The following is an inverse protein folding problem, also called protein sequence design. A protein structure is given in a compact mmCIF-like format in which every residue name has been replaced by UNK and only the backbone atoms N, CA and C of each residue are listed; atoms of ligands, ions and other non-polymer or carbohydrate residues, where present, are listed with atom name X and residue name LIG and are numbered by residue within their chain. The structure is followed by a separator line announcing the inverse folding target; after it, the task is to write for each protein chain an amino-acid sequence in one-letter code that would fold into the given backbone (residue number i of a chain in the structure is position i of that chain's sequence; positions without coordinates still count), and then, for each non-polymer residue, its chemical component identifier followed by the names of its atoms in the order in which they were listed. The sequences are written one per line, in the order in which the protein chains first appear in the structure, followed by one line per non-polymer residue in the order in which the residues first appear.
data_IF_561879715237
#
_entry.id   IF_561879715237
#
_cell.length_a   1.000
_cell.length_b   1.000
_cell.length_c   1.000
_cell.angle_alpha   90.00
_cell.angle_beta   90.00
_cell.angle_gamma   90.00
#
_symmetry.space_group_name_H-M   'P 1'
#
loop_
_entity.id
_entity.type
_entity.pdbx_description
1 polymer ?
#
# COMPACT_ATOMS: atom_id res chain seq x y z
N UNK A 1 16.69 -33.86 30.26
CA UNK A 1 15.42 -33.50 30.11
C UNK A 1 15.85 -31.93 29.19
N UNK A 2 15.96 -31.74 27.94
CA UNK A 2 15.92 -30.95 26.83
C UNK A 2 14.75 -29.55 27.44
N UNK A 3 15.09 -28.45 27.88
CA UNK A 3 14.18 -27.48 28.36
C UNK A 3 13.61 -27.56 26.60
N UNK A 4 12.03 -27.33 26.85
CA UNK A 4 11.16 -26.99 26.07
C UNK A 4 11.40 -25.60 25.33
N UNK A 5 11.97 -25.41 23.96
CA UNK A 5 12.21 -23.84 23.63
C UNK A 5 10.67 -23.34 22.41
N UNK A 6 10.48 -21.74 23.10
CA UNK A 6 9.63 -21.36 22.14
C UNK A 6 10.28 -20.54 21.49
N UNK A 7 9.42 -20.33 20.31
CA UNK A 7 9.85 -19.37 19.00
C UNK A 7 8.96 -18.57 18.77
N UNK A 8 9.35 -17.30 18.22
CA UNK A 8 8.22 -16.47 17.56
C UNK A 8 8.96 -16.03 15.86
N UNK A 9 8.85 -16.65 14.68
CA UNK A 9 8.90 -15.73 13.24
C UNK A 9 8.31 -15.14 13.01
N UNK A 10 8.75 -13.72 13.26
CA UNK A 10 8.09 -12.55 12.39
C UNK A 10 8.46 -12.54 10.96
N UNK A 11 6.91 -12.01 10.14
CA UNK A 11 7.73 -12.69 8.80
C UNK A 11 6.78 -11.68 7.91
N UNK A 12 7.59 -10.83 7.29
CA UNK A 12 7.53 -9.38 5.92
C UNK A 12 7.45 -10.44 4.62
N UNK A 13 6.14 -10.40 4.40
CA UNK A 13 6.55 -10.49 2.33
C UNK A 13 6.51 -9.51 1.98
N UNK A 14 6.95 -9.37 0.99
CA UNK A 14 7.08 -8.21 -0.09
C UNK A 14 5.53 -8.29 -0.85
N UNK A 15 5.26 -6.76 -1.43
CA UNK A 15 4.20 -6.72 -2.42
C UNK A 15 4.74 -7.79 -3.75
N UNK A 16 4.42 -8.92 -4.75
CA UNK A 16 4.92 -9.74 -5.33
C UNK A 16 5.65 -10.93 -4.99
N UNK A 17 5.24 -11.22 -3.68
CA UNK A 17 5.80 -12.69 -3.06
C UNK A 17 4.76 -13.55 -3.48
N UNK A 18 5.22 -14.50 -4.07
CA UNK A 18 4.31 -15.51 -4.74
C UNK A 18 3.51 -16.26 -3.43
N UNK A 19 2.50 -16.66 -3.55
CA UNK A 19 1.20 -17.00 -3.15
C UNK A 19 1.03 -19.09 -3.29
N UNK A 20 1.52 -19.64 -2.56
CA UNK A 20 1.59 -21.26 -2.82
C UNK A 20 0.06 -22.19 -2.42
N UNK A 21 -0.50 -22.88 -2.66
CA UNK A 21 -1.16 -23.97 -2.56
C UNK A 21 -0.90 -25.26 -2.77
N UNK A 22 -1.13 -26.29 -1.44
CA UNK A 22 -0.83 -27.42 -2.47
C UNK A 22 0.90 -28.04 -3.04
N UNK A 23 1.90 -26.74 -2.55
CA UNK A 23 3.16 -26.69 -3.25
C UNK A 23 3.23 -26.58 -4.58
N UNK A 24 2.65 -25.73 -5.12
CA UNK A 24 2.14 -25.30 -6.73
C UNK A 24 1.97 -23.63 -5.95
N UNK A 25 2.23 -22.94 -7.17
CA UNK A 25 2.20 -21.30 -7.45
C UNK A 25 0.55 -21.43 -7.79
N UNK A 26 -0.40 -20.71 -7.11
CA UNK A 26 -1.45 -20.30 -7.30
C UNK A 26 -2.10 -19.53 -8.50
N UNK A 27 -2.91 -20.01 -9.47
CA UNK A 27 -2.88 -19.31 -10.23
C UNK A 27 -4.62 -18.47 -10.22
N UNK A 28 -4.33 -17.17 -10.06
CA UNK A 28 -5.87 -16.56 -10.64
C UNK A 28 -6.36 -15.86 -11.68
N UNK A 29 -7.19 -16.07 -12.28
CA UNK A 29 -7.52 -15.31 -13.91
C UNK A 29 -6.46 -15.74 -14.68
N UNK A 30 -5.67 -16.65 -14.73
CA UNK A 30 -4.94 -17.04 -15.39
C UNK A 30 -3.51 -16.51 -15.43
N UNK A 31 -3.28 -16.12 -14.34
CA UNK A 31 -2.21 -15.09 -13.77
C UNK A 31 -1.39 -15.90 -12.64
N UNK A 32 0.32 -15.77 -12.51
CA UNK A 32 0.34 -16.57 -11.34
C UNK A 32 -0.04 -15.63 -10.33
N UNK A 33 -0.67 -15.67 -8.59
CA UNK A 33 -0.85 -15.31 -7.90
C UNK A 33 -0.05 -14.79 -6.87
N UNK A 34 0.05 -13.48 -6.71
CA UNK A 34 1.16 -13.37 -6.15
C UNK A 34 0.39 -12.05 -4.68
N UNK A 35 1.31 -11.76 -3.62
CA UNK A 35 0.43 -10.65 -2.50
C UNK A 35 0.45 -9.39 -3.56
N UNK A 36 -0.65 -8.84 -3.01
CA UNK A 36 -0.41 -7.40 -3.97
C UNK A 36 0.06 -6.26 -3.09
N UNK A 37 -0.23 -6.13 -1.66
CA UNK A 37 0.47 -5.02 -0.69
C UNK A 37 1.35 -5.56 0.28
N UNK A 38 2.12 -7.19 0.28
CA UNK A 38 2.65 -7.62 0.89
C UNK A 38 1.82 -8.04 2.19
N UNK A 39 2.67 -8.67 3.24
CA UNK A 39 1.72 -9.51 4.35
C UNK A 39 3.48 -9.48 5.29
N UNK A 40 2.33 -8.88 6.59
CA UNK A 40 2.98 -9.30 7.82
C UNK A 40 2.10 -9.94 8.68
N UNK A 41 2.78 -11.22 9.18
CA UNK A 41 2.46 -11.98 10.12
C UNK A 41 3.46 -12.70 10.98
N UNK A 42 3.26 -13.63 12.03
CA UNK A 42 4.12 -14.47 12.90
C UNK A 42 3.79 -15.66 12.59
N UNK A 43 5.14 -16.63 13.44
CA UNK A 43 4.61 -17.96 13.41
C UNK A 43 5.31 -18.47 14.87
N UNK A 44 4.06 -19.09 15.26
CA UNK A 44 4.53 -19.81 16.77
C UNK A 44 5.14 -21.35 16.54
N UNK A 45 6.26 -21.53 17.22
CA UNK A 45 7.10 -22.53 17.67
C UNK A 45 7.08 -23.15 18.95
N UNK A 46 6.88 -24.54 19.30
CA UNK A 46 7.07 -24.99 20.37
C UNK A 46 7.96 -25.43 20.73
N UNK A 47 8.71 -26.33 19.33
CA UNK A 47 9.68 -27.50 19.24
C UNK A 47 8.89 -28.52 19.31
N UNK A 48 7.50 -28.91 19.79
CA UNK A 48 6.61 -29.91 19.73
C UNK A 48 5.57 -30.66 19.12
N UNK A 49 5.20 -29.28 18.51
CA UNK A 49 4.00 -29.14 17.66
C UNK A 49 4.47 -28.61 16.09
N UNK A 50 3.53 -28.71 15.37
CA UNK A 50 3.66 -28.39 14.20
C UNK A 50 3.80 -26.53 13.99
N UNK A 51 4.65 -25.59 13.82
CA UNK A 51 4.78 -24.38 13.73
C UNK A 51 3.09 -24.15 13.33
N UNK A 52 2.41 -22.93 13.73
CA UNK A 52 1.06 -22.66 13.59
C UNK A 52 1.51 -20.77 13.53
N UNK A 53 1.23 -20.52 12.31
CA UNK A 53 1.09 -18.94 11.83
C UNK A 53 -0.31 -18.30 12.12
N UNK A 54 0.00 -17.20 12.53
CA UNK A 54 -1.30 -16.05 12.40
C UNK A 54 -0.81 -15.30 11.77
N UNK A 55 -1.69 -14.57 10.90
CA UNK A 55 -2.09 -13.89 9.84
C UNK A 55 -3.57 -12.64 9.76
N UNK A 56 -3.63 -11.53 9.50
CA UNK A 56 -4.86 -10.81 9.52
C UNK A 56 -4.99 -10.47 8.29
N UNK A 57 -6.41 -10.97 7.31
CA UNK A 57 -6.35 -10.38 6.10
C UNK A 57 -8.17 -10.30 6.23
N UNK A 58 -8.81 -9.41 5.11
CA UNK A 58 -9.85 -9.78 5.10
C UNK A 58 -10.26 -11.06 4.39
N UNK A 59 -11.62 -11.52 4.62
CA UNK A 59 -12.29 -12.84 4.03
C UNK A 59 -12.47 -12.90 2.83
N UNK A 60 -12.97 -11.81 2.40
CA UNK A 60 -12.80 -11.90 0.57
C UNK A 60 -11.42 -11.69 0.29
N UNK A 61 -10.75 -12.32 -0.28
CA UNK A 61 -9.50 -12.13 -1.09
C UNK A 61 -9.69 -10.28 -1.76
N UNK A 62 -8.44 -9.68 -2.01
CA UNK A 62 -8.20 -8.53 -2.46
C UNK A 62 -9.03 -7.27 -2.34
N UNK A 63 -10.21 -7.15 -0.99
CA UNK A 63 -10.98 -6.28 -0.83
C UNK A 63 -10.04 -5.36 0.71
N UNK A 64 -9.92 -4.39 0.00
CA UNK A 64 -8.97 -3.06 1.23
C UNK A 64 -9.50 -2.83 2.48
N UNK A 65 -11.10 -3.32 2.79
CA UNK A 65 -11.76 -2.93 3.59
C UNK A 65 -13.17 -3.75 3.64
N UNK A 66 -13.52 -4.38 5.34
CA UNK A 66 -14.44 -5.45 5.17
C UNK A 66 -14.09 -6.77 6.41
N UNK A 67 -14.78 -7.17 6.71
CA UNK A 67 -14.71 -8.57 7.57
C UNK A 67 -13.38 -8.80 7.62
N UNK A 68 -12.96 -9.03 8.50
CA UNK A 68 -11.43 -9.27 8.68
C UNK A 68 -11.07 -10.64 9.06
N UNK A 69 -10.46 -11.58 8.75
CA UNK A 69 -10.14 -13.17 9.44
C UNK A 69 -8.52 -13.33 9.83
N UNK A 70 -8.37 -14.26 10.91
CA UNK A 70 -7.03 -14.91 11.57
C UNK A 70 -6.81 -16.17 10.33
N UNK A 71 -5.82 -15.54 9.56
CA UNK A 71 -5.47 -17.04 8.74
C UNK A 71 -4.33 -17.83 9.23
N UNK A 72 -4.12 -18.98 9.62
CA UNK A 72 -3.21 -19.96 10.38
C UNK A 72 -2.45 -20.78 8.73
N UNK A 73 -2.48 -20.59 7.83
CA UNK A 73 -1.97 -21.32 6.53
C UNK A 73 -1.08 -20.07 6.48
N UNK A 74 -0.60 -18.68 6.80
CA UNK A 74 -0.38 -18.07 6.15
C UNK A 74 1.69 -18.71 5.52
N UNK A 75 2.51 -19.43 6.32
CA UNK A 75 3.53 -20.06 6.79
C UNK A 75 3.54 -20.81 5.28
N UNK A 76 2.50 -21.14 4.86
CA UNK A 76 2.56 -22.33 3.75
C UNK A 76 1.77 -21.81 2.57
N UNK A 77 1.58 -20.61 2.35
CA UNK A 77 1.00 -19.69 1.07
C UNK A 77 2.15 -18.89 0.70
N UNK A 78 2.66 -18.51 1.61
CA UNK A 78 3.89 -17.21 1.39
C UNK A 78 5.10 -17.87 0.95
N UNK A 79 5.50 -18.24 -0.25
CA UNK A 79 6.98 -18.79 -0.31
C UNK A 79 7.88 -17.46 -0.87
N UNK A 80 9.26 -17.83 -0.16
CA UNK A 80 10.49 -16.84 0.58
C UNK A 80 10.25 -15.47 0.63
N UNK A 81 9.52 -15.14 1.88
CA UNK A 81 8.84 -13.47 2.11
C UNK A 81 10.39 -12.82 2.11
N UNK A 82 10.73 -11.85 2.04
CA UNK A 82 11.30 -11.03 1.61
C UNK A 82 12.33 -11.15 3.20
N UNK A 83 11.52 -10.85 4.23
CA UNK A 83 12.67 -11.03 5.36
C UNK A 83 11.64 -11.47 6.86
N UNK A 84 12.26 -12.36 7.26
CA UNK A 84 11.90 -13.03 8.89
C UNK A 84 13.06 -13.20 9.76
N UNK A 85 12.50 -12.60 11.15
CA UNK A 85 13.15 -12.63 12.26
C UNK A 85 12.77 -13.62 12.92
N UNK A 86 13.23 -14.87 13.53
CA UNK A 86 13.50 -15.99 14.41
C UNK A 86 13.75 -15.61 15.87
N UNK A 87 12.70 -15.48 17.17
CA UNK A 87 13.42 -14.81 18.45
C UNK A 87 13.41 -16.18 19.26
N UNK A 88 14.06 -16.60 20.12
CA UNK A 88 13.71 -17.48 21.30
C UNK A 88 12.88 -16.81 22.32
N UNK A 89 11.41 -17.07 23.07
CA UNK A 89 10.72 -16.59 23.76
C UNK A 89 10.45 -17.29 24.93
N UNK A 90 9.71 -16.67 25.73
CA UNK A 90 9.75 -17.39 26.97
C UNK A 90 8.04 -18.04 26.98
N UNK A 91 7.98 -19.04 27.58
CA UNK A 91 6.55 -19.77 27.68
C UNK A 91 5.25 -19.19 27.68
N UNK A 92 5.45 -18.02 28.81
CA UNK A 92 4.76 -16.90 28.95
C UNK A 92 4.34 -15.98 27.80
N UNK A 93 5.20 -15.25 26.78
CA UNK A 93 5.15 -14.81 25.76
C UNK A 93 5.18 -15.55 24.60
N UNK A 94 4.72 -16.87 24.42
CA UNK A 94 4.40 -17.71 23.42
C UNK A 94 2.92 -17.90 23.71
N UNK A 95 2.64 -18.11 24.89
CA UNK A 95 1.19 -18.20 25.50
C UNK A 95 0.19 -17.24 25.31
N UNK A 96 0.70 -15.83 25.48
CA UNK A 96 0.36 -14.70 24.99
C UNK A 96 -0.15 -14.39 23.89
N UNK A 97 1.23 -14.95 22.73
CA UNK A 97 1.29 -14.57 21.41
C UNK A 97 -0.30 -15.35 20.49
N UNK A 98 0.12 -16.65 21.24
CA UNK A 98 -0.76 -17.85 21.03
C UNK A 98 -2.57 -17.39 21.52
N UNK A 99 -2.55 -17.07 22.56
CA UNK A 99 -4.03 -16.55 22.66
C UNK A 99 -4.17 -15.20 22.25
N UNK A 100 -3.59 -14.52 21.98
CA UNK A 100 -4.01 -12.92 21.05
C UNK A 100 -4.25 -13.74 19.36
N UNK A 101 -3.03 -14.49 18.78
CA UNK A 101 -3.78 -15.42 17.68
C UNK A 101 -5.09 -15.95 17.56
N UNK A 102 -5.55 -16.85 18.55
CA UNK A 102 -6.55 -17.38 18.30
C UNK A 102 -8.08 -16.41 19.20
N UNK A 103 -7.71 -15.26 20.10
CA UNK A 103 -8.66 -14.87 20.32
C UNK A 103 -8.83 -12.82 20.20
N UNK A 104 -8.24 -12.57 19.21
CA UNK A 104 -7.62 -11.37 19.41
C UNK A 104 -8.74 -10.25 19.71
N UNK A 105 -10.22 -10.41 19.52
CA UNK A 105 -11.15 -9.61 20.33
C UNK A 105 -11.51 -9.69 21.51
N UNK A 106 -11.02 -10.61 22.39
CA UNK A 106 -11.12 -10.82 23.53
C UNK A 106 -10.14 -9.72 24.25
N UNK A 107 -9.34 -9.45 23.47
CA UNK A 107 -7.94 -8.87 23.73
C UNK A 107 -8.12 -7.02 23.45
N UNK A 108 -9.17 -7.07 22.97
CA UNK A 108 -9.40 -5.59 22.18
C UNK A 108 -9.30 -5.04 20.76
N UNK A 109 -8.54 -6.38 20.23
CA UNK A 109 -8.58 -6.03 18.81
C UNK A 109 -9.76 -6.57 17.71
N UNK A 110 -9.80 -5.37 17.11
CA UNK A 110 -10.98 -5.18 16.01
C UNK A 110 -10.90 -6.09 14.35
N UNK A 111 -11.44 -6.84 14.50
CA UNK A 111 -11.43 -7.98 13.62
C UNK A 111 -12.43 -7.22 12.07
N UNK A 112 -12.63 -5.82 12.02
CA UNK A 112 -13.03 -5.43 10.88
C UNK A 112 -11.71 -4.85 10.14
N UNK A 113 -10.54 -5.39 8.95
CA UNK A 113 -9.86 -5.20 8.12
C UNK A 113 -10.10 -3.97 7.52
N UNK A 114 -9.28 -2.71 8.14
CA UNK A 114 -9.15 -2.00 7.24
C UNK A 114 -7.52 -1.18 6.40
N UNK A 115 -7.21 -0.99 5.20
CA UNK A 115 -6.18 -1.01 4.71
C UNK A 115 -4.93 -0.02 5.44
N UNK A 116 -5.93 1.42 5.83
CA UNK A 116 -5.32 2.39 6.49
C UNK A 116 -4.77 1.87 8.03
N UNK A 117 -5.86 1.21 8.47
CA UNK A 117 -5.44 1.19 9.96
C UNK A 117 -6.39 0.01 10.51
N UNK A 118 -5.91 -0.53 11.04
CA UNK A 118 -6.62 -1.93 11.60
C UNK A 118 -6.04 -3.14 10.68
N UNK A 119 -4.86 -3.50 10.08
CA UNK A 119 -4.56 -4.21 9.01
C UNK A 119 -3.29 -5.44 9.34
N UNK A 120 -3.08 -6.47 8.51
CA UNK A 120 -1.60 -7.18 8.65
C UNK A 120 -0.93 -6.87 9.99
N UNK A 121 -0.16 -5.88 9.63
CA UNK A 121 1.33 -4.95 10.30
C UNK A 121 0.67 -4.42 11.87
N UNK A 122 -0.44 -4.01 12.13
CA UNK A 122 -1.51 -3.53 13.63
C UNK A 122 -1.41 -4.99 13.90
N UNK A 123 -2.23 -6.08 13.69
CA UNK A 123 -2.66 -7.26 13.83
C UNK A 123 -1.14 -7.70 14.67
N UNK A 124 -0.09 -7.65 14.06
CA UNK A 124 1.18 -8.47 14.12
C UNK A 124 1.74 -7.58 15.35
N UNK A 125 1.71 -6.31 15.27
CA UNK A 125 2.30 -5.26 16.22
C UNK A 125 1.37 -5.46 17.73
N UNK A 126 0.35 -5.51 17.67
CA UNK A 126 -0.83 -5.63 19.19
C UNK A 126 -0.12 -7.02 19.80
N UNK A 127 0.14 -7.84 18.29
CA UNK A 127 0.07 -9.47 19.27
C UNK A 127 1.61 -9.32 19.95
N UNK A 128 2.59 -8.21 19.24
CA UNK A 128 3.99 -8.59 19.73
C UNK A 128 3.88 -7.94 21.08
N UNK A 129 2.97 -6.97 21.03
CA UNK A 129 3.15 -5.87 22.40
C UNK A 129 2.58 -6.16 23.48
N UNK A 130 1.31 -6.99 22.68
CA UNK A 130 0.94 -7.87 24.32
C UNK A 130 1.40 -9.02 24.68
N UNK A 131 2.72 -9.51 24.11
CA UNK A 131 3.52 -10.58 24.50
C UNK A 131 4.38 -9.80 25.62
N UNK A 132 4.56 -8.88 25.43
CA UNK A 132 5.71 -7.69 25.80
C UNK A 132 7.28 -7.67 24.39
N UNK A 133 6.99 -8.15 23.51
CA UNK A 133 8.04 -7.93 22.60
C UNK A 133 7.78 -6.68 21.39
N UNK A 134 8.64 -5.34 22.75
CA UNK A 134 8.60 -4.28 22.27
C UNK A 134 9.89 -3.71 20.92
N UNK A 135 9.40 -3.07 20.03
CA UNK A 135 10.61 -3.00 18.77
C UNK A 135 11.13 -1.37 19.64
N UNK A 136 12.08 -1.25 19.68
CA UNK A 136 13.25 0.47 19.87
C UNK A 136 12.69 1.44 19.38
N UNK A 137 12.26 2.24 20.18
CA UNK A 137 11.44 3.56 19.71
C UNK A 137 12.46 4.75 18.83
N UNK A 138 12.58 4.17 17.20
CA UNK A 138 13.39 5.27 16.35
C UNK A 138 12.84 6.24 15.43
N UNK A 139 12.76 7.38 15.06
CA UNK A 139 12.39 8.55 14.08
C UNK A 139 12.96 8.35 13.12
N UNK A 140 12.90 7.93 12.15
CA UNK A 140 13.51 8.50 10.99
C UNK A 140 13.34 10.20 10.34
N UNK A 141 15.01 10.77 10.88
CA UNK A 141 15.05 12.05 10.43
C UNK A 141 15.03 12.50 9.18
N UNK A 142 14.76 11.56 8.46
CA UNK A 142 14.33 12.00 6.84
C UNK A 142 12.80 12.59 6.98
N UNK A 143 12.01 11.89 7.42
CA UNK A 143 10.58 12.18 7.91
C UNK A 143 10.46 13.38 8.87
N UNK A 144 10.86 13.61 9.76
CA UNK A 144 11.14 14.90 10.55
C UNK A 144 11.08 16.21 9.84
N UNK A 145 12.34 16.38 8.79
CA UNK A 145 12.48 17.63 8.11
C UNK A 145 12.01 18.16 6.86
N UNK A 146 10.86 17.56 6.43
CA UNK A 146 9.62 17.86 5.23
C UNK A 146 10.92 17.83 4.12
N UNK A 147 10.11 18.42 2.94
CA UNK A 147 10.97 17.95 1.80
C UNK A 147 11.88 19.40 1.43
N UNK A 148 11.84 20.64 1.92
CA UNK A 148 12.88 21.32 2.37
C UNK A 148 14.14 21.93 3.42
N UNK A 149 14.52 20.35 3.73
CA UNK A 149 15.58 20.20 4.44
C UNK A 149 16.91 19.89 3.73
N UNK A 150 17.45 20.96 3.87
CA UNK A 150 19.02 20.12 2.95
C UNK A 150 19.59 18.98 3.03
N UNK A 151 19.65 18.63 1.69
CA UNK A 151 19.46 17.13 1.40
C UNK A 151 20.66 16.85 2.11
N UNK A 152 20.52 15.10 2.25
CA UNK A 152 21.52 14.06 2.41
C UNK A 152 22.98 14.51 2.89
N UNK A 153 23.31 14.99 4.76
CA UNK A 153 24.54 15.64 4.77
C UNK A 153 24.84 14.87 5.81
N UNK A 154 24.11 13.35 6.29
CA UNK A 154 24.43 12.97 7.21
C UNK A 154 24.56 11.55 7.82
N UNK A 155 25.29 10.53 7.62
CA UNK A 155 25.03 8.90 7.49
C UNK A 155 24.20 8.51 9.18
N UNK A 156 23.68 7.82 8.67
CA UNK A 156 22.14 7.29 9.78
C UNK A 156 22.91 7.47 10.97
N UNK A 157 22.46 8.86 11.68
CA UNK A 157 22.19 8.92 13.04
C UNK A 157 20.65 9.29 13.19
N UNK A 158 20.53 8.33 14.19
CA UNK A 158 19.33 8.80 14.94
C UNK A 158 19.21 9.10 16.23
N UNK A 159 18.15 10.00 16.70
CA UNK A 159 18.27 10.26 17.97
C UNK A 159 16.83 9.81 19.28
N UNK A 160 17.48 8.65 20.08
CA UNK A 160 16.32 7.94 21.30
C UNK A 160 15.37 9.03 21.52
N UNK A 161 13.99 8.93 21.43
CA UNK A 161 13.07 9.53 21.75
C UNK A 161 11.71 9.11 22.01
N UNK A 162 11.02 9.44 22.82
CA UNK A 162 9.77 8.45 23.05
C UNK A 162 8.15 8.60 22.80
N UNK A 163 7.61 8.60 21.54
CA UNK A 163 6.77 8.96 20.58
C UNK A 163 6.51 7.80 19.50
N UNK A 164 5.31 7.12 20.12
CA UNK A 164 4.99 6.58 19.07
C UNK A 164 4.30 7.12 17.43
N UNK A 165 5.37 6.33 16.33
CA UNK A 165 5.10 6.94 14.89
C UNK A 165 3.48 7.08 14.60
N UNK A 166 2.69 8.04 14.27
CA UNK A 166 1.65 8.25 14.01
C UNK A 166 2.43 8.66 12.19
N UNK A 167 1.95 7.87 11.83
CA UNK A 167 2.49 8.24 10.39
C UNK A 167 2.06 7.35 8.67
N UNK A 168 1.96 7.56 7.75
CA UNK A 168 1.54 6.56 6.43
C UNK A 168 2.48 5.24 6.19
N UNK A 169 3.40 5.10 7.37
CA UNK A 169 4.68 4.73 7.31
C UNK A 169 4.39 2.70 7.53
N UNK A 170 3.26 2.93 8.69
CA UNK A 170 2.69 1.64 9.38
C UNK A 170 2.59 1.06 8.23
N UNK A 171 1.78 1.32 6.94
CA UNK A 171 1.00 0.48 6.02
C UNK A 171 1.97 -0.96 5.18
N UNK A 172 2.93 -0.50 4.83
CA UNK A 172 3.91 -1.50 4.41
C UNK A 172 4.85 -2.51 4.75
N UNK A 173 4.49 -3.55 4.85
CA UNK A 173 5.40 -4.85 5.38
C UNK A 173 6.80 -3.97 5.05
N UNK A 174 7.11 -3.81 4.06
CA UNK A 174 8.54 -3.83 4.05
C UNK A 174 9.24 -2.60 4.90
N UNK A 175 8.34 -1.70 5.01
CA UNK A 175 9.12 -0.36 6.38
C UNK A 175 8.73 -1.09 7.80
N UNK A 176 8.53 -2.21 8.01
CA UNK A 176 8.32 -2.52 9.36
C UNK A 176 9.79 -3.91 9.65
N UNK A 177 10.49 -3.73 8.48
CA UNK A 177 12.06 -4.48 8.59
C UNK A 177 12.93 -4.19 10.19
N UNK A 178 13.30 -2.88 9.92
CA UNK A 178 13.79 -2.23 10.91
C UNK A 178 13.42 -2.48 12.04
N UNK A 179 11.67 -2.22 12.39
CA UNK A 179 11.07 -1.94 13.56
C UNK A 179 11.56 -3.52 14.44
N UNK A 180 11.31 -4.63 13.38
CA UNK A 180 11.19 -5.90 13.58
C UNK A 180 12.79 -6.28 14.70
N UNK A 181 13.88 -5.79 13.81
CA UNK A 181 14.88 -5.60 13.70
C UNK A 181 15.57 -5.50 15.49
N UNK A 182 14.66 -4.45 15.59
CA UNK A 182 14.94 -3.63 16.70
C UNK A 182 14.15 -3.74 18.29
N UNK A 183 13.35 -5.15 17.81
CA UNK A 183 13.07 -6.24 19.24
C UNK A 183 14.13 -6.76 20.05
N UNK A 184 14.31 -6.25 21.19
CA UNK A 184 15.26 -7.44 21.81
C UNK A 184 14.89 -8.42 22.36
N UNK A 185 15.82 -9.66 22.11
CA UNK A 185 15.26 -10.70 22.31
C UNK A 185 15.37 -11.36 23.61
N UNK A 186 14.56 -11.61 23.95
CA UNK A 186 14.42 -11.83 25.70
C UNK A 186 15.58 -13.06 26.26
N UNK A 187 15.90 -14.14 25.01
CA UNK A 187 17.05 -14.85 25.17
C UNK A 187 18.28 -14.17 23.84
N UNK A 188 18.96 -13.09 24.10
CA UNK A 188 19.76 -12.65 23.02
C UNK A 188 20.92 -13.35 22.87
N UNK A 189 21.56 -14.39 23.38
CA UNK A 189 22.55 -15.24 23.04
C UNK A 189 21.77 -16.58 22.81
N UNK A 190 20.78 -16.97 22.35
CA UNK A 190 19.62 -18.21 22.40
C UNK A 190 20.84 -18.52 20.81
N UNK A 191 21.05 -19.70 20.39
CA UNK A 191 21.17 -20.02 19.01
C UNK A 191 20.46 -20.80 17.38
N UNK A 192 18.71 -20.16 18.74
CA UNK A 192 17.56 -20.56 17.77
C UNK A 192 17.07 -18.62 17.28
N UNK A 193 17.59 -17.64 17.81
CA UNK A 193 17.53 -16.21 16.84
C UNK A 193 18.43 -16.57 15.59
N UNK A 194 17.19 -16.26 14.33
CA UNK A 194 17.76 -16.12 13.11
C UNK A 194 16.99 -15.04 12.40
N UNK A 195 18.13 -14.50 12.03
CA UNK A 195 17.23 -13.73 10.70
C UNK A 195 17.79 -14.50 9.33
N UNK A 196 16.47 -13.72 8.42
CA UNK A 196 17.05 -14.84 7.02
C UNK A 196 16.25 -13.37 5.84
N UNK A 197 16.98 -13.14 4.73
CA UNK A 197 16.64 -11.91 3.99
C UNK A 197 16.50 -13.00 2.57
N UNK A 198 15.74 -12.66 1.73
CA UNK A 198 15.55 -13.08 -0.04
C UNK A 198 15.30 -11.75 -1.03
N UNK A 199 16.12 -11.95 -1.85
CA UNK A 199 15.74 -10.66 -2.76
C UNK A 199 14.26 -10.26 -3.14
N UNK A 200 14.01 -9.19 -3.12
CA UNK A 200 12.54 -9.15 -3.68
C UNK A 200 12.25 -9.28 -4.80
N UNK A 201 11.03 -10.22 -5.39
CA UNK A 201 10.48 -10.81 -6.63
C UNK A 201 10.82 -9.59 -7.87
N UNK A 202 11.24 -10.17 -8.36
CA UNK A 202 11.90 -9.50 -9.84
C UNK A 202 11.17 -9.07 -10.75
N UNK A 203 9.85 -10.20 -10.94
CA UNK A 203 8.96 -10.07 -11.84
C UNK A 203 7.39 -9.11 -11.55
N UNK A 204 7.85 -7.82 -10.44
CA UNK A 204 7.29 -7.31 -9.70
C UNK A 204 6.16 -6.13 -10.71
N UNK A 205 4.61 -6.47 -10.38
CA UNK A 205 4.21 -5.05 -11.10
C UNK A 205 4.69 -4.08 -11.31
N UNK A 206 4.37 -2.92 -11.83
CA UNK A 206 4.59 -1.31 -11.45
C UNK A 206 3.80 -1.01 -10.12
N UNK A 207 2.48 -1.27 -9.78
CA UNK A 207 1.89 -1.33 -8.62
C UNK A 207 2.66 -1.95 -7.23
N UNK A 208 3.26 -3.44 -7.64
CA UNK A 208 3.72 -3.76 -6.60
C UNK A 208 5.37 -3.36 -6.04
N UNK A 209 5.87 -2.73 -7.10
CA UNK A 209 7.35 -1.62 -7.24
C UNK A 209 7.16 -0.83 -6.44
N UNK A 210 5.89 -0.06 -6.47
CA UNK A 210 5.68 1.27 -5.80
C UNK A 210 4.45 1.00 -4.42
N UNK A 211 4.76 -0.28 -4.24
CA UNK A 211 4.07 -0.86 -2.76
C UNK A 211 5.50 -0.91 -1.94
N UNK A 212 6.63 -1.16 -2.39
CA UNK A 212 7.85 -1.90 -2.40
C UNK A 212 9.17 -1.02 -2.02
N UNK A 213 9.34 -0.42 -2.67
CA UNK A 213 10.56 0.40 -3.10
C UNK A 213 10.46 1.70 -1.90
N UNK A 214 11.72 1.55 -1.96
CA UNK A 214 11.79 2.76 -0.94
C UNK A 214 13.02 3.69 -1.78
N UNK A 215 12.71 3.50 -2.71
CA UNK A 215 13.66 4.56 -3.87
C UNK A 215 12.26 5.50 -4.56
N UNK A 216 12.62 6.72 -4.66
CA UNK A 216 11.37 7.81 -5.18
C UNK A 216 10.99 7.42 -6.72
N UNK A 217 9.16 7.30 -6.40
CA UNK A 217 8.35 6.97 -7.34
C UNK A 217 8.99 7.54 -8.58
N UNK A 218 8.82 6.97 -9.78
CA UNK A 218 8.63 7.76 -11.11
C UNK A 218 8.24 8.99 -11.05
N UNK A 219 8.82 10.29 -10.76
CA UNK A 219 7.95 11.71 -11.43
C UNK A 219 6.94 11.00 -12.18
N UNK A 220 5.44 12.06 -12.10
CA UNK A 220 4.68 12.08 -13.32
C UNK A 220 5.54 12.89 -14.74
N UNK A 221 6.71 13.12 -14.49
CA UNK A 221 7.05 13.68 -15.59
C UNK A 221 7.99 12.35 -15.99
N UNK A 222 7.96 11.66 -15.91
CA UNK A 222 8.89 10.32 -16.43
C UNK A 222 7.80 9.70 -17.54
N UNK A 223 8.18 9.57 -18.89
CA UNK A 223 7.30 8.72 -19.67
C UNK A 223 6.96 7.27 -19.49
N UNK A 224 7.77 6.86 -18.58
CA UNK A 224 6.98 5.42 -18.20
C UNK A 224 6.23 5.43 -16.91
N UNK A 225 5.86 6.42 -16.49
CA UNK A 225 4.82 6.46 -15.60
C UNK A 225 3.13 6.33 -16.20
N UNK A 226 2.72 5.34 -15.35
CA UNK A 226 1.30 5.28 -15.90
C UNK A 226 0.59 6.27 -16.19
N UNK A 227 0.76 7.71 -15.35
CA UNK A 227 -0.35 8.48 -15.62
C UNK A 227 0.36 10.19 -16.33
N UNK A 228 1.72 9.58 -17.19
CA UNK A 228 2.55 10.37 -17.57
C UNK A 228 1.84 10.92 -18.68
N UNK A 229 0.77 10.29 -19.86
CA UNK A 229 0.31 10.67 -20.72
C UNK A 229 -0.90 11.89 -20.17
N UNK A 230 -1.69 11.49 -19.43
CA UNK A 230 -2.47 12.96 -18.66
C UNK A 230 -1.64 13.87 -18.01
N UNK A 231 -0.96 13.73 -17.23
CA UNK A 231 0.21 14.97 -17.09
C UNK A 231 0.53 15.50 -18.40
N UNK A 232 0.84 15.06 -19.07
CA UNK A 232 1.69 15.32 -20.37
C UNK A 232 0.62 16.20 -21.42
N UNK A 233 -0.44 15.34 -21.11
CA UNK A 233 -1.83 16.59 -22.06
C UNK A 233 -2.18 17.95 -21.10
N UNK A 234 -1.97 17.60 -19.90
CA UNK A 234 -2.33 18.61 -18.60
C UNK A 234 -0.86 19.62 -18.66
N UNK A 235 -0.14 19.36 -18.81
CA UNK A 235 1.14 20.64 -18.75
C UNK A 235 0.88 21.43 -20.16
N UNK A 236 0.56 20.29 -21.11
CA UNK A 236 0.56 21.32 -22.56
C UNK A 236 -0.72 22.04 -22.53
N UNK A 237 -2.09 22.14 -21.79
CA UNK A 237 -2.54 22.57 -21.92
C UNK A 237 -2.67 24.15 -20.58
N UNK A 238 -1.91 23.72 -19.46
CA UNK A 238 -1.61 24.54 -18.72
C UNK A 238 -0.82 25.85 -18.87
N UNK A 239 0.40 24.97 -19.77
CA UNK A 239 1.13 25.80 -20.70
C UNK A 239 0.60 27.05 -21.21
N UNK A 240 -0.25 26.50 -22.42
CA UNK A 240 -0.74 27.20 -22.67
C UNK A 240 -1.61 28.37 -22.31
N UNK A 241 -2.41 28.14 -21.29
CA UNK A 241 -2.91 28.76 -20.55
C UNK A 241 -2.11 29.82 -19.44
N UNK A 242 -1.03 29.72 -19.23
CA UNK A 242 0.29 30.22 -18.71
C UNK A 242 0.30 31.76 -20.03
N UNK A 243 0.57 31.25 -21.07
CA UNK A 243 0.84 31.70 -22.40
C UNK A 243 -0.20 32.79 -22.90
N UNK A 244 -1.53 32.60 -22.48
CA UNK A 244 -2.75 33.35 -22.84
C UNK A 244 -2.88 34.71 -21.62
N UNK A 245 -2.43 34.04 -20.62
CA UNK A 245 -2.44 34.95 -19.25
C UNK A 245 -1.14 36.03 -19.55
N UNK A 246 -0.56 35.70 -20.11
CA UNK A 246 0.97 36.77 -20.42
C UNK A 246 1.78 36.09 -19.13
N UNK A 247 1.68 34.72 -18.79
CA UNK A 247 2.35 34.24 -17.64
C UNK A 247 3.50 33.09 -18.39
N UNK A 248 4.78 33.37 -17.78
CA UNK A 248 5.87 31.89 -18.42
C UNK A 248 5.27 31.17 -17.64
N UNK A 249 5.51 29.55 -17.88
CA UNK A 249 5.17 28.55 -17.49
C UNK A 249 6.12 28.14 -16.37
N UNK A 250 6.28 27.95 -14.94
CA UNK A 250 7.38 27.52 -14.07
C UNK A 250 6.98 26.15 -13.30
N UNK A 251 7.45 25.85 -12.37
CA UNK A 251 7.40 24.81 -11.20
C UNK A 251 5.89 24.39 -10.90
N UNK A 252 5.10 25.69 -11.03
CA UNK A 252 3.84 25.73 -10.25
C UNK A 252 2.79 25.34 -11.25
N UNK A 253 2.83 25.63 -12.84
CA UNK A 253 2.39 25.34 -13.75
C UNK A 253 2.30 23.62 -14.01
N UNK A 254 3.19 22.92 -13.79
CA UNK A 254 3.52 22.10 -13.04
C UNK A 254 3.13 21.19 -12.56
N UNK A 255 2.87 21.73 -10.92
CA UNK A 255 2.27 21.20 -9.53
C UNK A 255 0.93 21.10 -10.21
N UNK A 256 0.07 22.28 -10.30
CA UNK A 256 -1.33 22.01 -10.99
C UNK A 256 -1.93 20.94 -12.14
N UNK A 257 -0.49 20.86 -13.28
CA UNK A 257 -0.85 19.60 -14.06
C UNK A 257 -0.65 18.44 -13.33
N UNK A 258 0.26 18.21 -12.47
CA UNK A 258 0.04 17.04 -11.88
C UNK A 258 -0.93 16.52 -11.21
N UNK A 259 -1.73 17.66 -10.57
CA UNK A 259 -3.09 17.45 -9.02
C UNK A 259 -4.36 17.56 -11.11
N UNK A 260 -4.43 18.08 -11.54
CA UNK A 260 -5.36 17.72 -12.65
C UNK A 260 -4.68 16.75 -13.29
N UNK A 261 -4.39 15.74 -13.75
CA UNK A 261 -3.45 14.48 -13.94
C UNK A 261 -4.44 13.40 -12.99
N UNK A 262 -4.25 14.07 -11.65
CA UNK A 262 -4.71 12.86 -10.62
C UNK A 262 -6.22 12.82 -10.28
N UNK A 263 -6.53 13.99 -10.70
CA UNK A 263 -8.13 13.70 -10.15
C UNK A 263 -8.96 13.48 -11.63
N UNK A 264 -8.48 14.15 -12.56
CA UNK A 264 -9.21 13.29 -14.08
C UNK A 264 -8.55 11.67 -14.41
N UNK A 265 -7.69 11.20 -13.61
CA UNK A 265 -7.70 9.51 -13.24
C UNK A 265 -9.00 9.17 -12.76
N UNK A 266 -9.12 10.17 -11.51
CA UNK A 266 -9.82 9.51 -10.53
C UNK A 266 -11.30 9.88 -11.03
N UNK A 267 -11.83 10.61 -11.96
CA UNK A 267 -13.12 10.79 -12.39
C UNK A 267 -13.28 9.53 -14.16
N UNK A 268 -12.21 8.62 -14.50
CA UNK A 268 -12.41 8.22 -15.16
C UNK A 268 -12.05 8.86 -16.64
N UNK A 269 -11.14 9.70 -16.64
CA UNK A 269 -11.38 9.87 -17.98
C UNK A 269 -9.64 9.53 -18.33
N UNK A 270 -9.65 9.62 -20.06
CA UNK A 270 -8.69 8.66 -20.47
C UNK A 270 -8.07 9.66 -21.24
N UNK A 271 -8.03 10.94 -21.68
CA UNK A 271 -7.31 12.12 -21.90
C UNK A 271 -7.50 13.77 -21.32
N UNK A 272 -7.25 14.45 -21.62
CA UNK A 272 -7.37 16.09 -21.17
C UNK A 272 -7.56 16.88 -22.81
N UNK A 273 -8.54 17.17 -23.18
CA UNK A 273 -8.47 17.64 -24.56
C UNK A 273 -8.62 19.54 -23.96
N UNK A 274 -9.03 19.72 -22.40
CA UNK A 274 -9.08 21.24 -22.44
C UNK A 274 -8.52 21.60 -20.68
N UNK A 275 -8.07 22.66 -20.67
CA UNK A 275 -7.59 23.09 -19.33
C UNK A 275 -8.25 24.33 -19.31
N UNK A 276 -9.33 24.83 -18.39
CA UNK A 276 -9.94 25.99 -18.11
C UNK A 276 -10.17 26.31 -16.54
N UNK A 277 -10.15 27.96 -15.99
CA UNK A 277 -10.28 28.29 -14.74
C UNK A 277 -11.93 28.67 -14.87
N UNK A 278 -11.97 28.72 -13.58
CA UNK A 278 -13.60 29.00 -13.28
C UNK A 278 -13.35 30.87 -13.74
N UNK A 279 -14.77 31.54 -13.41
CA UNK A 279 -14.67 32.99 -13.46
C UNK A 279 -13.73 34.04 -12.51
N UNK A 280 -13.45 33.61 -11.76
CA UNK A 280 -13.33 34.28 -10.52
C UNK A 280 -11.26 33.59 -9.62
N UNK A 281 -11.19 32.34 -11.29
CA UNK A 281 -10.03 31.57 -10.91
C UNK A 281 -9.99 30.73 -9.82
N UNK A 282 -10.44 30.26 -8.85
CA UNK A 282 -10.52 29.58 -7.55
C UNK A 282 -10.47 27.79 -8.01
N UNK A 283 -10.76 27.57 -9.15
CA UNK A 283 -11.10 26.51 -9.60
C UNK A 283 -10.27 26.36 -11.24
N UNK A 284 -9.10 25.10 -11.26
CA UNK A 284 -9.23 24.81 -12.69
C UNK A 284 -9.86 23.26 -12.84
N UNK A 285 -9.76 23.29 -14.30
CA UNK A 285 -10.96 22.42 -14.82
C UNK A 285 -9.80 21.31 -15.89
N UNK A 286 -10.28 20.35 -16.06
CA UNK A 286 -9.29 19.30 -16.73
C UNK A 286 -11.22 19.02 -17.59
N UNK A 287 -10.64 19.11 -19.00
CA UNK A 287 -12.14 18.87 -19.51
C UNK A 287 -11.53 17.50 -20.64
N UNK A 288 -12.31 16.32 -20.78
CA UNK A 288 -12.36 15.61 -22.33
C UNK A 288 -13.58 15.84 -22.75
N UNK A 289 -13.83 16.24 -24.04
CA UNK A 289 -15.27 16.56 -24.94
C UNK A 289 -15.66 15.15 -25.99
N UNK A 290 -16.69 14.97 -25.72
CA UNK A 290 -16.95 13.99 -26.61
C UNK A 290 -17.40 14.21 -28.02
N UNK A 291 -16.64 13.32 -28.79
CA UNK A 291 -16.32 13.75 -30.15
C UNK A 291 -17.54 13.18 -30.99
N UNK A 292 -18.24 13.14 -30.27
CA UNK A 292 -20.01 12.56 -31.21
C UNK A 292 -21.01 13.81 -30.54
N UNK A 293 -20.55 14.33 -29.51
CA UNK A 293 -21.60 15.66 -29.13
C UNK A 293 -21.29 17.12 -29.49
N UNK A 294 -22.26 17.85 -30.02
CA UNK A 294 -21.86 19.17 -30.22
C UNK A 294 -22.04 20.08 -29.49
N UNK A 295 -22.27 19.65 -28.53
CA UNK A 295 -23.38 20.74 -27.40
C UNK A 295 -22.28 20.39 -25.64
N UNK A 296 -22.49 21.66 -24.78
CA UNK A 296 -21.19 21.61 -23.38
C UNK A 296 -22.10 20.30 -22.36
N UNK A 297 -23.03 19.90 -22.75
CA UNK A 297 -24.09 18.89 -21.97
C UNK A 297 -23.21 16.92 -21.71
N UNK A 298 -22.32 17.00 -22.26
CA UNK A 298 -21.45 15.68 -23.13
C UNK A 298 -20.10 15.47 -22.88
N UNK A 299 -19.15 16.23 -21.48
CA UNK A 299 -17.95 16.85 -21.51
C UNK A 299 -17.89 15.99 -20.10
N UNK A 300 -17.01 15.41 -19.99
CA UNK A 300 -16.03 14.71 -18.72
C UNK A 300 -15.23 15.98 -17.92
N UNK A 301 -15.56 16.39 -16.69
CA UNK A 301 -15.03 17.28 -15.75
C UNK A 301 -14.16 17.20 -14.79
N UNK A 302 -12.95 17.04 -14.50
CA UNK A 302 -12.30 17.07 -13.45
C UNK A 302 -11.97 18.44 -12.76
N UNK A 303 -11.91 18.53 -11.61
CA UNK A 303 -11.81 19.95 -11.00
C UNK A 303 -10.65 19.53 -9.53
N UNK A 304 -9.99 20.30 -9.77
CA UNK A 304 -9.14 20.98 -8.67
C UNK A 304 -9.33 23.08 -8.24
N UNK A 305 -8.79 23.21 -6.35
CA UNK A 305 -8.16 23.99 -6.20
C UNK A 305 -7.18 24.59 -6.94
N UNK A 306 -7.57 26.08 -7.36
CA UNK A 306 -5.71 26.27 -8.09
C UNK A 306 -4.78 26.68 -6.86
N UNK A 307 -5.45 27.12 -6.09
CA UNK A 307 -4.22 27.55 -5.32
C UNK A 307 -3.98 26.87 -4.55
N UNK A 308 -4.32 25.15 -3.96
CA UNK A 308 -4.17 24.39 -3.29
C UNK A 308 -3.15 23.83 -4.78
N UNK A 309 -3.51 22.94 -5.72
CA UNK A 309 -3.09 22.44 -6.76
C UNK A 309 -1.95 23.43 -6.86
N UNK A 310 -1.69 24.63 -7.47
CA UNK A 310 -0.31 25.03 -7.71
C UNK A 310 0.78 25.28 -6.46
N UNK A 311 0.36 24.93 -5.14
CA UNK A 311 1.45 24.27 -4.28
C UNK A 311 1.76 23.20 -3.63
N UNK A 312 0.85 22.06 -4.46
CA UNK A 312 1.17 20.96 -4.67
C UNK A 312 2.29 20.62 -5.27
N UNK A 313 3.18 19.97 -4.82
CA UNK A 313 4.43 19.66 -5.47
C UNK A 313 4.23 18.67 -6.11
N UNK A 314 4.39 18.32 -7.25
CA UNK A 314 4.67 17.31 -9.01
C UNK A 314 4.48 15.91 -8.16
N UNK A 315 6.02 15.84 -6.76
CA UNK A 315 6.15 14.55 -6.51
C UNK A 315 4.64 13.80 -5.71
N UNK A 316 4.29 14.84 -4.95
CA UNK A 316 2.81 14.66 -3.97
C UNK A 316 2.08 13.75 -5.23
N UNK A 317 1.85 14.79 -6.27
CA UNK A 317 0.84 14.27 -7.31
C UNK A 317 1.40 13.07 -7.47
N UNK A 318 2.43 12.92 -7.85
CA UNK A 318 3.14 11.25 -8.18
C UNK A 318 2.24 10.12 -7.01
N UNK A 319 2.15 10.62 -6.02
CA UNK A 319 2.55 9.60 -5.39
C UNK A 319 0.43 9.44 -5.35
N UNK A 320 0.22 10.56 -5.32
CA UNK A 320 -1.63 10.67 -5.22
C UNK A 320 -2.24 9.85 -6.33
N UNK A 321 -1.90 9.87 -7.80
CA UNK A 321 -1.76 9.14 -8.67
C UNK A 321 -2.39 7.94 -8.37
N UNK A 322 -1.68 7.37 -7.80
CA UNK A 322 -0.96 5.56 -7.81
C UNK A 322 -2.64 4.95 -6.57
N UNK A 323 -3.20 5.81 -5.93
CA UNK A 323 -4.43 5.91 -5.04
C UNK A 323 -5.29 6.16 -6.15
N UNK A 324 -5.39 7.47 -6.54
CA UNK A 324 -6.47 7.45 -7.86
C UNK A 324 -6.61 6.52 -8.54
N UNK A 325 -5.45 6.03 -9.35
CA UNK A 325 -5.68 4.97 -9.89
C UNK A 325 -6.42 3.91 -9.60
N UNK A 326 -5.96 3.15 -8.51
CA UNK A 326 -6.05 2.12 -7.55
C UNK A 326 -7.70 2.23 -7.19
N UNK A 327 -8.18 3.62 -7.25
CA UNK A 327 -10.24 3.87 -6.73
C UNK A 327 -10.54 3.65 -8.10
N UNK A 328 -10.16 3.76 -9.01
CA UNK A 328 -10.51 4.01 -10.23
C UNK A 328 -11.03 2.44 -11.16
N UNK A 329 -9.82 1.42 -10.62
CA UNK A 329 -10.05 -0.13 -11.07
C UNK A 329 -10.84 -0.39 -10.13
N UNK A 330 -11.02 -0.38 -8.86
CA UNK A 330 -12.04 -1.45 -8.35
C UNK A 330 -13.62 -0.37 -8.84
N UNK A 331 -13.87 0.62 -8.99
CA UNK A 331 -15.09 1.13 -9.44
C UNK A 331 -15.53 0.64 -10.98
N UNK A 332 -14.57 0.87 -11.31
CA UNK A 332 -14.85 -0.06 -13.07
C UNK A 332 -14.91 -1.71 -12.80
N UNK A 333 -14.13 -1.98 -12.16
CA UNK A 333 -14.54 -3.59 -12.07
C UNK A 333 -16.11 -3.95 -11.24
N UNK A 334 -16.68 -3.12 -10.17
CA UNK A 334 -17.53 -2.78 -9.48
C UNK A 334 -18.93 -3.22 -10.52
N UNK A 335 -18.81 -2.28 -11.63
CA UNK A 335 -19.85 -1.81 -12.82
C UNK A 335 -19.74 -3.09 -14.12
N UNK A 336 -18.39 -3.61 -13.94
CA UNK A 336 -18.93 -4.50 -14.83
C UNK A 336 -19.73 -5.77 -14.18
N UNK A 337 -19.32 -6.19 -12.75
CA UNK A 337 -19.88 -7.15 -12.17
C UNK A 337 -21.53 -6.72 -11.88
N UNK A 338 -21.65 -5.48 -11.58
CA UNK A 338 -23.27 -5.58 -11.71
C UNK A 338 -24.38 -5.02 -13.13
N UNK A 339 -23.37 -5.36 -14.29
CA UNK A 339 -24.00 -4.82 -15.58
C UNK A 339 -24.11 -6.75 -16.07
N UNK A 340 -23.41 -7.83 -15.42
CA UNK A 340 -23.37 -9.02 -15.64
C UNK A 340 -24.83 -9.66 -14.83
N UNK A 341 -24.76 -9.32 -13.66
CA UNK A 341 -25.43 -9.28 -12.78
C UNK A 341 -27.19 -9.07 -13.54
N UNK A 342 -27.52 -8.04 -14.51
CA UNK A 342 -28.41 -7.26 -14.69
C UNK A 342 -28.82 -7.77 -16.37
N UNK A 343 -28.32 -8.92 -16.99
CA UNK A 343 -28.66 -9.49 -18.27
C UNK A 343 -29.22 -10.44 -18.18
N UNK A 344 -30.88 -10.23 -18.78
CA UNK A 344 -31.84 -11.61 -18.95
C UNK A 344 -31.23 -12.37 -19.62
N UNK A 345 -31.91 -13.93 -18.63
CA UNK A 345 -31.30 -14.67 -19.84
C UNK A 345 -32.25 -15.17 -20.71
N UNK A 346 -32.11 -14.97 -22.03
CA UNK A 346 -32.53 -15.93 -23.07
C UNK A 346 -33.36 -17.11 -22.37
N UNK A 347 -34.87 -17.24 -22.87
CA UNK A 347 -35.84 -17.94 -22.40
C UNK A 347 -35.46 -18.83 -23.19
N UNK A 348 -35.20 -20.45 -22.84
CA UNK A 348 -34.98 -21.42 -23.62
C UNK A 348 -36.77 -21.46 -24.05
N UNK A 349 -36.62 -21.79 -25.06
CA UNK A 349 -37.87 -22.03 -26.01
C UNK A 349 -37.63 -23.71 -25.54
N UNK A 350 -39.02 -24.20 -24.89
CA UNK A 350 -39.48 -25.61 -25.19
C UNK A 350 -40.33 -25.81 -26.25
N UNK A 351 -39.65 -26.99 -27.11
CA UNK A 351 -40.28 -27.58 -28.44
C UNK A 351 -41.39 -28.50 -27.40
#
# INVERSE_FOLDING_TARGET
MDKQQYTVTIVIAAPGTPLYKNGEQQVIDGEPANSGPGHMFFILDDSKSKPISYGFAPITHGEMNGPGKIYNSDAKEYHNPAYSRTIEISKEQYEKLQKFGEEPEKLGFDKEYRDVHNNCVDFTWAALNHAGLHRNKSIDVNGLLGPGGVGQLLPDVRIPLPVEGSGKDAYRPLRNIHGVESIEAPFPQSPLNKEVRHPLPADRSIQQHLLSDQQQLPSLRNPDHPGHTLFAQAQTHVQALDQANNRQSDARSDNLAGCLAVQSCKMGMNRIDDVRLSEDASHAFAVQNNPNSLGPHDQLRAHVDTVVALNTPLEQSSQNWVQAAAERAHGEQQRQIQQEQSQPHPARALT
#
